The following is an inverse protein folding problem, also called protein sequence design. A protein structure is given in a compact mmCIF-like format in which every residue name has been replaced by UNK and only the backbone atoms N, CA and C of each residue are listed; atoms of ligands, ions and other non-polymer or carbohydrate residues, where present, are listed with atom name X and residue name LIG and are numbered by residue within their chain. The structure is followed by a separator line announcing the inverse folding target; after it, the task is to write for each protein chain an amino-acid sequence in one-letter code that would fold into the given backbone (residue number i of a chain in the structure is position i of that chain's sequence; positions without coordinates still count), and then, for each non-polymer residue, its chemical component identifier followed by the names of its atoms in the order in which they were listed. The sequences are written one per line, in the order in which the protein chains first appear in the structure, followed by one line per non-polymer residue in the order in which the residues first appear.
data_IF_886440354675
#
_entry.id   IF_886440354675
#
_cell.length_a   1.000
_cell.length_b   1.000
_cell.length_c   1.000
_cell.angle_alpha   90.00
_cell.angle_beta   90.00
_cell.angle_gamma   90.00
#
_symmetry.space_group_name_H-M   'P 1'
#
loop_
_entity.id
_entity.type
_entity.pdbx_description
1 polymer ?
#
# COMPACT_ATOMS: atom_id res chain seq x y z
N UNK A 1 -12.99 -7.27 11.94
CA UNK A 1 -11.86 -7.54 10.38
C UNK A 1 -11.67 -6.35 9.79
N UNK A 2 -10.29 -5.77 9.58
CA UNK A 2 -9.93 -4.73 9.40
C UNK A 2 -10.45 -4.50 7.47
N UNK A 3 -11.06 -3.26 7.67
CA UNK A 3 -11.69 -2.66 6.09
C UNK A 3 -10.26 -2.79 4.70
N UNK A 4 -9.08 -3.02 5.42
CA UNK A 4 -8.06 -2.82 4.85
C UNK A 4 -7.33 -4.44 4.21
N UNK A 5 -7.55 -5.20 4.36
CA UNK A 5 -7.26 -6.61 4.57
C UNK A 5 -8.08 -7.21 3.50
N UNK A 6 -8.98 -6.75 3.11
CA UNK A 6 -10.30 -7.66 1.99
C UNK A 6 -10.02 -7.84 0.91
N UNK A 7 -9.22 -6.60 0.30
CA UNK A 7 -8.43 -7.24 -0.80
C UNK A 7 -7.62 -8.28 -0.88
N UNK A 8 -6.78 -8.50 0.18
CA UNK A 8 -5.50 -9.66 0.16
C UNK A 8 -6.43 -10.84 0.61
N UNK A 9 -7.39 -10.73 1.18
CA UNK A 9 -8.39 -12.04 1.91
C UNK A 9 -9.49 -12.66 0.90
N UNK A 10 -10.15 -11.80 -0.46
CA UNK A 10 -10.38 -12.02 -1.52
C UNK A 10 -9.48 -12.66 -2.71
N UNK A 11 -8.65 -12.07 -2.91
CA UNK A 11 -7.09 -12.68 -3.82
C UNK A 11 -7.33 -13.99 -3.09
N UNK A 12 -6.84 -14.40 -1.82
CA UNK A 12 -6.45 -15.70 -0.96
C UNK A 12 -7.00 -16.84 -1.13
N UNK A 13 -8.93 -16.11 -0.94
CA UNK A 13 -9.51 -17.06 -1.13
C UNK A 13 -9.87 -17.87 -2.70
N UNK A 14 -10.04 -16.35 -3.44
CA UNK A 14 -11.23 -16.70 -5.06
C UNK A 14 -9.66 -16.97 -5.80
N UNK A 15 -8.67 -16.93 -5.92
CA UNK A 15 -7.43 -17.24 -6.95
C UNK A 15 -6.64 -18.17 -6.23
N UNK A 16 -6.07 -18.49 -4.87
CA UNK A 16 -5.58 -19.17 -4.27
C UNK A 16 -6.08 -20.16 -3.44
N UNK A 17 -7.12 -20.02 -3.34
CA UNK A 17 -7.94 -21.17 -3.00
C UNK A 17 -7.95 -21.66 -1.55
N UNK A 18 -7.32 -20.51 -0.56
CA UNK A 18 -6.89 -20.59 0.88
C UNK A 18 -8.15 -19.96 1.59
N UNK A 19 -8.39 -21.14 2.42
CA UNK A 19 -9.53 -21.18 3.44
C UNK A 19 -9.59 -20.83 4.76
N UNK A 20 -11.09 -20.11 5.12
CA UNK A 20 -10.91 -19.74 6.90
C UNK A 20 -9.79 -18.65 6.97
N UNK A 21 -9.55 -18.63 8.63
CA UNK A 21 -9.49 -17.03 8.61
C UNK A 21 -7.73 -16.74 8.27
N UNK A 22 -6.74 -18.18 7.96
CA UNK A 22 -5.80 -18.21 7.26
C UNK A 22 -5.00 -17.28 6.08
N UNK A 23 -6.71 -16.92 5.21
CA UNK A 23 -7.00 -16.06 3.65
C UNK A 23 -6.51 -14.12 4.25
N UNK A 24 -6.49 -14.18 5.57
CA UNK A 24 -6.20 -12.68 5.96
C UNK A 24 -4.33 -12.61 6.14
N UNK A 25 -3.85 -13.52 6.00
CA UNK A 25 -2.70 -13.34 6.19
C UNK A 25 -2.03 -13.54 4.98
N UNK A 26 -0.56 -12.88 4.70
CA UNK A 26 0.40 -12.98 3.90
C UNK A 26 0.87 -14.58 3.19
N UNK A 27 0.94 -15.10 1.95
CA UNK A 27 1.00 -16.47 1.34
C UNK A 27 2.47 -16.15 1.21
N UNK A 28 3.14 -17.08 1.12
CA UNK A 28 4.83 -17.50 0.74
C UNK A 28 4.62 -16.90 -0.78
N UNK A 29 5.99 -16.19 -1.43
CA UNK A 29 6.51 -15.32 -2.70
C UNK A 29 5.56 -16.58 -3.65
N UNK A 30 5.60 -17.59 -3.55
CA UNK A 30 5.38 -18.45 -4.73
C UNK A 30 3.66 -18.38 -5.10
N UNK A 31 2.87 -18.13 -4.28
CA UNK A 31 1.63 -17.90 -3.97
C UNK A 31 1.35 -16.59 -4.29
N UNK A 32 1.95 -16.01 -4.46
CA UNK A 32 1.32 -14.38 -4.52
C UNK A 32 1.19 -13.61 -6.11
N UNK A 33 0.26 -12.80 -6.30
CA UNK A 33 0.61 -11.80 -7.26
C UNK A 33 1.68 -11.14 -7.66
N UNK A 34 2.09 -11.47 -9.28
CA UNK A 34 3.90 -10.75 -9.59
C UNK A 34 3.33 -9.14 -9.40
N UNK A 35 2.22 -9.00 -9.77
CA UNK A 35 2.00 -7.55 -10.01
C UNK A 35 0.64 -7.21 -9.68
N UNK A 36 0.39 -5.96 -8.73
CA UNK A 36 -0.61 -5.75 -8.03
C UNK A 36 -0.99 -4.18 -7.84
N UNK A 37 -1.95 -3.53 -8.31
CA UNK A 37 -2.13 -2.14 -8.53
C UNK A 37 -3.24 -1.53 -7.34
N UNK A 38 -3.10 -0.41 -6.77
CA UNK A 38 -4.15 0.41 -6.00
C UNK A 38 -3.69 2.46 -6.01
N UNK A 39 -4.87 1.95 -5.48
CA UNK A 39 -4.64 3.83 -5.39
C UNK A 39 -5.06 4.62 -4.09
N UNK A 40 -4.91 3.86 -3.03
CA UNK A 40 -5.99 3.73 -1.52
C UNK A 40 -5.27 3.14 -0.27
N UNK A 41 -5.79 3.40 0.36
CA UNK A 41 -5.02 3.65 2.05
C UNK A 41 -5.78 1.72 2.13
N UNK A 42 -6.80 1.46 1.49
CA UNK A 42 -7.29 0.01 1.51
C UNK A 42 -6.65 -0.84 0.74
N UNK A 43 -5.92 -0.49 -0.20
CA UNK A 43 -4.65 -1.33 -0.92
C UNK A 43 -3.60 -1.40 -0.65
N UNK A 44 -2.74 -0.89 0.50
CA UNK A 44 -1.78 -1.02 1.00
C UNK A 44 -1.78 -2.32 0.84
N UNK A 45 -1.76 -3.38 1.75
CA UNK A 45 -1.96 -4.87 1.74
C UNK A 45 -1.72 -5.35 0.83
N UNK A 46 -2.87 -5.95 -0.08
CA UNK A 46 -2.88 -6.42 -1.03
C UNK A 46 -1.47 -5.58 -2.23
N UNK A 47 -1.76 -4.38 -2.30
CA UNK A 47 -0.31 -3.74 -3.41
C UNK A 47 0.84 -4.64 -2.85
N UNK A 48 1.01 -4.20 -1.32
CA UNK A 48 2.60 -5.02 -0.46
C UNK A 48 2.94 -6.42 -0.81
N UNK A 49 1.65 -6.89 -1.13
CA UNK A 49 1.98 -8.63 -1.49
C UNK A 49 2.67 -8.65 -2.95
N UNK A 50 2.43 -7.44 -3.65
CA UNK A 50 2.95 -8.28 -4.97
C UNK A 50 4.61 -8.34 -5.40
N UNK A 51 5.09 -9.46 -5.53
CA UNK A 51 6.52 -9.89 -5.32
C UNK A 51 7.36 -9.15 -6.83
N UNK A 52 6.86 -8.42 -7.62
CA UNK A 52 7.78 -7.88 -8.87
C UNK A 52 7.69 -6.64 -8.64
N UNK A 53 6.14 -6.20 -9.30
CA UNK A 53 5.79 -4.64 -9.31
C UNK A 53 4.30 -4.30 -9.05
N UNK A 54 4.53 -3.38 -8.26
CA UNK A 54 4.10 -2.67 -7.16
C UNK A 54 3.31 -0.95 -7.73
N UNK A 55 2.44 -1.02 -8.34
CA UNK A 55 1.96 0.09 -9.45
C UNK A 55 0.84 0.77 -8.13
N UNK A 56 1.03 1.86 -7.98
CA UNK A 56 0.36 3.49 -7.24
C UNK A 56 -0.39 4.49 -8.13
N UNK A 57 -1.45 4.51 -8.52
CA UNK A 57 -1.82 5.75 -9.29
C UNK A 57 -2.10 6.72 -7.59
N UNK A 58 -1.61 7.50 -8.08
CA UNK A 58 -1.13 8.77 -6.94
C UNK A 58 -2.48 10.04 -7.19
N UNK A 59 -3.59 9.39 -5.91
CA UNK A 59 -4.46 10.18 -5.24
C UNK A 59 -4.43 10.96 -4.55
N UNK A 60 -3.13 11.25 -3.91
CA UNK A 60 -2.76 11.92 -2.47
C UNK A 60 -2.78 10.80 -1.36
N UNK A 61 -3.18 9.61 -1.73
CA UNK A 61 -3.64 8.66 -0.01
C UNK A 61 -2.42 8.63 0.51
N UNK A 62 -2.11 9.00 1.61
CA UNK A 62 -1.02 9.26 2.59
C UNK A 62 -0.23 7.95 2.87
N UNK A 63 -0.85 6.86 3.33
CA UNK A 63 -0.38 5.94 3.28
C UNK A 63 0.21 5.08 2.40
N UNK A 64 -0.31 4.96 1.51
CA UNK A 64 0.05 4.06 0.42
C UNK A 64 1.21 4.74 -0.60
N UNK A 65 0.97 6.16 -0.90
CA UNK A 65 2.11 6.87 -0.97
C UNK A 65 3.69 6.83 -0.03
N UNK A 66 3.20 6.84 0.77
CA UNK A 66 4.81 6.62 1.73
C UNK A 66 5.39 5.11 1.47
N UNK A 67 4.99 4.06 1.36
CA UNK A 67 5.57 2.91 0.49
C UNK A 67 6.21 3.42 -0.51
N UNK A 68 4.64 3.79 -1.56
CA UNK A 68 5.28 4.01 -2.91
C UNK A 68 6.77 4.61 -2.95
N UNK A 69 6.83 5.95 -2.67
CA UNK A 69 7.83 6.58 -2.18
C UNK A 69 9.03 5.92 -1.84
N UNK A 70 8.92 5.60 -0.67
CA UNK A 70 10.11 4.56 -0.01
C UNK A 70 10.53 3.63 -0.62
N UNK A 71 9.54 3.16 -1.08
CA UNK A 71 10.47 2.44 -2.36
C UNK A 71 11.55 1.05 -1.93
N UNK A 72 11.58 0.54 -0.64
CA UNK A 72 12.70 0.21 -0.16
C UNK A 72 13.54 -0.83 -0.93
N UNK A 73 12.63 -1.70 -1.58
CA UNK A 73 13.00 -2.82 -2.65
C UNK A 73 12.98 -2.21 -4.21
N UNK A 74 12.77 -1.40 -4.25
CA UNK A 74 12.98 -0.75 -5.61
C UNK A 74 11.81 -0.85 -7.09
N UNK A 75 11.09 -2.29 -6.20
CA UNK A 75 9.87 -2.61 -7.32
C UNK A 75 8.66 -1.64 -6.60
N UNK A 76 8.61 -0.53 -6.32
CA UNK A 76 7.21 0.45 -6.46
C UNK A 76 7.39 1.55 -7.60
N UNK A 77 6.06 1.47 -8.85
CA UNK A 77 6.36 2.50 -9.25
C UNK A 77 5.22 3.40 -9.26
N UNK A 78 5.02 4.46 -9.63
CA UNK A 78 4.00 5.68 -9.21
C UNK A 78 3.95 6.25 -10.65
N UNK A 79 2.71 6.40 -10.83
CA UNK A 79 1.85 7.12 -11.97
C UNK A 79 0.65 7.92 -11.40
N UNK A 80 0.50 9.08 -12.18
CA UNK A 80 -0.50 10.19 -11.80
C UNK A 80 -1.81 9.61 -12.45
N UNK A 81 -2.93 10.07 -11.72
CA UNK A 81 -4.60 9.66 -12.90
C UNK A 81 -4.15 10.59 -14.09
N UNK A 82 -4.38 9.42 -14.88
CA UNK A 82 -4.60 9.52 -16.33
C UNK A 82 -5.49 10.96 -16.64
N UNK A 83 -6.90 11.57 -15.82
CA UNK A 83 -8.00 11.93 -16.36
C UNK A 83 -7.60 12.94 -15.00
N UNK A 84 -7.38 14.23 -14.86
CA UNK A 84 -7.86 14.84 -14.03
C UNK A 84 -6.93 15.00 -12.74
N UNK A 85 -5.34 14.50 -13.10
CA UNK A 85 -4.54 14.29 -12.00
C UNK A 85 -4.74 15.27 -11.05
N UNK A 86 -4.59 14.72 -9.47
CA UNK A 86 -4.37 15.57 -8.35
C UNK A 86 -3.24 16.50 -8.34
N UNK A 87 -3.73 18.06 -7.93
CA UNK A 87 -2.34 18.70 -7.75
C UNK A 87 -1.37 18.22 -7.06
N UNK A 88 0.13 18.12 -7.36
CA UNK A 88 0.94 17.93 -6.41
C UNK A 88 1.12 17.98 -5.41
N UNK A 89 1.21 17.40 -4.20
CA UNK A 89 1.30 18.25 -2.78
C UNK A 89 2.41 18.91 -2.36
N UNK A 90 2.42 20.08 -1.84
CA UNK A 90 3.29 21.14 -1.05
C UNK A 90 3.90 20.54 -0.40
N UNK A 91 3.33 20.12 0.96
CA UNK A 91 3.57 19.43 1.61
C UNK A 91 3.84 17.59 1.81
N UNK A 92 5.22 17.32 2.36
CA UNK A 92 5.50 16.17 2.73
C UNK A 92 4.28 15.16 3.05
N UNK A 93 3.92 13.92 3.03
CA UNK A 93 3.49 12.78 3.01
C UNK A 93 4.19 12.59 4.30
N UNK A 94 3.27 12.22 5.87
CA UNK A 94 3.53 12.59 7.12
C UNK A 94 3.72 10.78 7.79
N UNK A 95 4.71 10.26 6.80
CA UNK A 95 4.62 8.93 7.18
C UNK A 95 5.34 8.67 8.54
N UNK A 96 6.11 9.27 9.39
CA UNK A 96 6.55 9.67 10.74
C UNK A 96 5.47 9.52 11.66
N UNK A 97 4.18 10.05 11.38
CA UNK A 97 3.35 10.51 12.26
C UNK A 97 2.24 10.32 12.07
N UNK A 98 1.24 10.40 11.15
CA UNK A 98 -0.23 10.04 10.89
C UNK A 98 -0.99 9.84 9.46
N UNK A 99 0.10 9.17 8.36
CA UNK A 99 -0.30 8.55 7.59
C UNK A 99 -0.48 7.43 7.47
N UNK A 100 -0.51 6.62 8.61
CA UNK A 100 -0.68 5.17 9.03
C UNK A 100 -2.77 5.26 9.75
N UNK A 101 -3.39 4.35 9.29
CA UNK A 101 -4.78 4.55 10.29
C UNK A 101 -4.83 3.02 10.84
N UNK A 102 -5.06 3.91 12.09
CA UNK A 102 -4.97 2.23 13.24
C UNK A 102 -6.35 1.01 13.08
N UNK A 103 -6.17 0.57 13.51
CA UNK A 103 -7.83 -0.44 13.60
C UNK A 103 -8.84 -0.11 14.38
N UNK A 104 -8.56 1.25 15.35
CA UNK A 104 -9.49 1.95 16.40
C UNK A 104 -9.49 3.58 15.06
N UNK A 105 -9.66 3.65 14.21
CA UNK A 105 -9.40 4.35 13.12
C UNK A 105 -8.64 5.40 13.62
N UNK A 106 -8.05 6.03 14.63
CA UNK A 106 -6.55 7.06 14.77
C UNK A 106 -5.28 7.02 13.97
N UNK A 107 -4.99 7.75 13.83
CA UNK A 107 -3.83 8.00 13.00
C UNK A 107 -1.89 7.91 13.87
N UNK A 108 -1.75 7.25 13.00
CA UNK A 108 0.10 6.71 12.82
C UNK A 108 0.78 6.65 12.48
N UNK A 109 1.88 6.70 12.51
CA UNK A 109 3.33 6.46 11.41
C UNK A 109 2.89 4.83 10.98
N UNK A 110 3.77 5.18 9.71
CA UNK A 110 3.92 3.64 8.49
C UNK A 110 4.80 3.76 9.06
N UNK A 111 5.11 1.93 8.86
CA UNK A 111 6.21 1.25 9.41
C UNK A 111 6.66 0.53 7.74
N UNK A 112 8.17 0.33 7.56
CA UNK A 112 8.41 -1.18 7.01
C UNK A 112 8.33 -2.28 7.42
N UNK A 113 8.47 -3.13 6.49
CA UNK A 113 8.46 -4.79 7.20
C UNK A 113 9.34 -4.81 8.15
N UNK A 114 10.19 -4.11 8.46
CA UNK A 114 11.26 -4.72 9.43
C UNK A 114 10.71 -4.03 10.60
N UNK A 115 10.02 -3.11 10.53
CA UNK A 115 9.31 -2.26 11.92
C UNK A 115 9.76 -0.78 11.88
N UNK A 116 10.56 -0.78 11.33
CA UNK A 116 11.31 0.43 11.10
C UNK A 116 10.52 1.98 10.61
N UNK A 117 11.00 3.04 10.72
CA UNK A 117 9.62 4.01 10.29
C UNK A 117 10.07 4.02 8.91
N UNK A 118 9.04 4.38 8.52
CA UNK A 118 9.54 5.26 6.56
C UNK A 118 9.07 7.02 7.32
N UNK A 119 10.46 7.56 6.74
CA UNK A 119 10.44 9.24 6.81
C UNK A 119 9.43 9.80 5.72
N UNK A 120 9.13 10.85 6.11
CA UNK A 120 8.28 11.35 5.42
C UNK A 120 8.66 11.95 3.76
N UNK A 121 7.47 11.73 3.24
CA UNK A 121 7.74 11.85 1.81
C UNK A 121 7.68 12.86 0.92
N UNK A 122 8.31 13.21 -0.16
CA UNK A 122 7.86 14.00 -1.20
C UNK A 122 7.19 13.49 -1.97
N UNK A 123 6.46 14.59 -2.83
CA UNK A 123 5.59 14.38 -4.14
C UNK A 123 6.28 14.63 -5.14
N UNK A 124 6.53 13.78 -5.86
CA UNK A 124 7.66 13.85 -7.04
C UNK A 124 7.20 13.81 -8.68
N UNK A 125 5.68 12.84 -8.77
CA UNK A 125 5.00 13.21 -9.69
C UNK A 125 4.15 13.92 -10.06
N UNK A 126 3.83 14.42 -11.54
CA UNK A 126 3.11 15.32 -12.05
C UNK A 126 2.79 15.02 -12.66
#
# INVERSE_FOLDING_TARGET
MTYIEGKRCWANQVIFGVEGPSAFEQLPAERRQILAAGDSGTDVTFVGDAIEARLVVNRNNAEIMCHAYDNEDGKWLITPMFIQPKPQRSEPYPCTTKAYTNPDGSKGPVKREDGSLIPDQVDRVH
#
